data_IF_602585656426
#
_entry.id   IF_602585656426
#
_cell.length_a   1.000
_cell.length_b   1.000
_cell.length_c   1.000
_cell.angle_alpha   90.00
_cell.angle_beta   90.00
_cell.angle_gamma   90.00
#
_symmetry.space_group_name_H-M   'P 1'
#
loop_
_entity.id
_entity.type
_entity.pdbx_description
1 polymer ?
#
# COMPACT_ATOMS: atom_id res chain seq x y z
N UNK A 1 25.93 50.77 -69.64
CA UNK A 1 24.88 51.49 -69.06
C UNK A 1 23.61 50.51 -68.33
N UNK A 2 24.00 49.77 -66.87
CA UNK A 2 22.81 50.21 -66.04
C UNK A 2 21.59 49.06 -66.61
N UNK A 3 20.90 48.17 -65.38
CA UNK A 3 21.04 48.13 -63.76
C UNK A 3 20.21 46.66 -63.98
N UNK A 4 21.03 46.27 -62.48
CA UNK A 4 20.18 45.50 -61.44
C UNK A 4 19.45 43.81 -61.60
N UNK A 5 19.98 42.94 -61.01
CA UNK A 5 19.20 41.61 -60.79
C UNK A 5 18.05 42.30 -59.29
N UNK A 6 17.22 41.06 -59.76
CA UNK A 6 16.26 40.82 -58.48
C UNK A 6 15.58 39.12 -58.82
N UNK A 7 15.71 38.23 -58.06
CA UNK A 7 14.37 37.76 -57.01
C UNK A 7 13.67 36.76 -58.46
N UNK A 8 13.64 35.47 -57.88
CA UNK A 8 13.13 34.83 -56.92
C UNK A 8 13.58 33.08 -56.95
N UNK A 9 14.56 32.10 -55.84
CA UNK A 9 14.35 30.78 -56.14
C UNK A 9 13.11 30.09 -55.43
N UNK A 10 12.64 29.32 -56.75
CA UNK A 10 12.09 27.85 -56.63
C UNK A 10 11.03 27.33 -55.24
N UNK A 11 9.72 27.03 -55.73
CA UNK A 11 9.24 26.64 -54.31
C UNK A 11 9.63 24.99 -54.73
N UNK A 12 10.80 24.71 -53.92
CA UNK A 12 10.87 23.27 -53.91
C UNK A 12 10.15 22.57 -52.07
N UNK A 13 8.92 23.51 -52.19
CA UNK A 13 8.41 23.07 -50.86
C UNK A 13 6.98 21.90 -50.91
N UNK A 14 6.57 21.39 -52.16
CA UNK A 14 5.58 20.88 -52.02
C UNK A 14 5.66 19.14 -52.63
N UNK A 15 6.65 19.06 -52.94
CA UNK A 15 6.60 17.17 -53.40
C UNK A 15 7.22 16.64 -51.87
N UNK A 16 8.03 17.38 -50.52
CA UNK A 16 8.22 16.94 -49.17
C UNK A 16 6.60 16.07 -48.14
N UNK A 17 5.56 16.58 -49.31
CA UNK A 17 4.50 16.10 -47.94
C UNK A 17 3.52 14.99 -48.53
N UNK A 18 3.83 14.15 -49.73
CA UNK A 18 3.54 13.34 -49.72
C UNK A 18 4.24 11.91 -49.53
N UNK A 19 5.29 11.94 -49.93
CA UNK A 19 6.17 10.77 -49.22
C UNK A 19 6.38 9.97 -48.03
N UNK A 20 6.52 11.25 -46.79
CA UNK A 20 6.52 10.58 -45.50
C UNK A 20 5.38 10.12 -44.93
N UNK A 21 3.99 10.09 -45.67
CA UNK A 21 3.08 9.35 -44.92
C UNK A 21 2.74 7.75 -44.76
N UNK A 22 3.35 7.42 -46.02
CA UNK A 22 3.39 5.75 -46.77
C UNK A 22 4.28 5.34 -46.15
N UNK A 23 5.63 6.29 -45.63
CA UNK A 23 6.68 5.36 -45.11
C UNK A 23 6.40 4.49 -43.42
N UNK A 24 5.23 5.25 -43.24
CA UNK A 24 4.78 4.90 -41.63
C UNK A 24 3.68 4.12 -41.36
N UNK A 25 2.86 3.49 -42.93
CA UNK A 25 2.16 2.75 -42.72
C UNK A 25 2.61 0.68 -42.73
N UNK A 26 3.94 1.20 -42.96
CA UNK A 26 4.99 -0.33 -43.72
C UNK A 26 5.33 -0.31 -41.84
N UNK A 27 5.20 -0.04 -41.05
CA UNK A 27 5.52 -0.54 -39.74
C UNK A 27 4.50 -0.65 -38.59
N UNK A 28 4.30 -2.64 -39.28
CA UNK A 28 3.06 -2.64 -38.18
C UNK A 28 3.52 -2.99 -36.56
N UNK A 29 2.01 -2.48 -35.99
CA UNK A 29 2.67 -3.02 -34.50
C UNK A 29 3.85 -3.83 -33.97
N UNK A 30 4.55 -3.09 -33.49
CA UNK A 30 5.98 -4.29 -33.13
C UNK A 30 4.87 -5.60 -32.06
N UNK A 31 5.29 -6.90 -32.32
CA UNK A 31 4.29 -7.91 -31.55
C UNK A 31 5.18 -7.42 -29.72
N UNK A 32 3.78 -7.24 -29.12
CA UNK A 32 4.19 -7.03 -27.71
C UNK A 32 5.07 -8.20 -27.05
N UNK A 33 6.08 -7.88 -26.26
CA UNK A 33 7.09 -8.85 -26.47
C UNK A 33 6.01 -8.97 -24.52
N UNK A 34 5.57 -10.34 -24.63
CA UNK A 34 5.17 -10.63 -23.01
C UNK A 34 6.05 -11.04 -22.41
N UNK A 35 6.16 -9.81 -21.33
CA UNK A 35 7.44 -9.65 -20.43
C UNK A 35 7.53 -11.73 -19.53
N UNK A 36 8.52 -11.59 -19.39
CA UNK A 36 8.49 -13.05 -19.04
C UNK A 36 8.58 -12.85 -17.27
N UNK A 37 7.41 -14.17 -17.02
CA UNK A 37 6.49 -14.13 -15.63
C UNK A 37 7.74 -13.98 -14.53
N UNK A 38 7.46 -13.02 -13.96
CA UNK A 38 8.66 -13.13 -12.15
C UNK A 38 8.89 -14.99 -11.72
N UNK A 39 10.30 -14.92 -11.72
CA UNK A 39 10.52 -16.13 -10.95
C UNK A 39 10.17 -15.86 -9.32
N UNK A 40 10.07 -16.49 -8.46
CA UNK A 40 10.41 -16.63 -6.59
C UNK A 40 10.90 -17.09 -6.03
N UNK A 41 11.74 -17.40 -5.33
CA UNK A 41 12.84 -18.12 -4.74
C UNK A 41 12.36 -17.99 -3.13
N UNK A 42 12.63 -18.90 -2.47
CA UNK A 42 12.32 -18.87 -0.93
C UNK A 42 13.77 -17.88 -0.35
N UNK A 43 13.67 -16.74 0.37
CA UNK A 43 14.32 -16.46 1.25
C UNK A 43 14.09 -16.95 2.75
N UNK A 44 14.87 -18.24 3.34
CA UNK A 44 15.10 -18.51 4.37
C UNK A 44 15.64 -17.63 5.83
N UNK A 45 15.90 -16.50 5.24
CA UNK A 45 16.56 -15.71 5.99
C UNK A 45 16.12 -14.07 6.54
N UNK A 46 15.10 -13.86 5.61
CA UNK A 46 13.84 -13.08 5.49
C UNK A 46 12.65 -13.34 6.58
N UNK A 47 12.34 -12.37 7.72
CA UNK A 47 12.99 -11.13 8.04
C UNK A 47 13.84 -11.64 8.95
N UNK A 48 15.08 -10.39 8.87
CA UNK A 48 16.08 -10.94 9.40
C UNK A 48 16.32 -10.75 11.40
N UNK A 49 16.92 -11.81 11.81
CA UNK A 49 16.77 -12.05 13.31
C UNK A 49 18.44 -11.69 13.96
N UNK A 50 18.45 -11.05 14.88
CA UNK A 50 17.28 -10.68 16.05
C UNK A 50 16.19 -9.95 15.47
N UNK A 51 14.87 -9.88 15.86
CA UNK A 51 14.05 -8.79 15.78
C UNK A 51 13.76 -7.70 15.97
N UNK A 52 14.19 -6.84 16.08
CA UNK A 52 14.02 -5.48 16.54
C UNK A 52 14.76 -5.80 17.99
N UNK A 53 14.23 -5.40 19.15
CA UNK A 53 14.88 -5.06 20.41
C UNK A 53 14.66 -6.55 21.10
N UNK A 54 15.15 -7.54 20.57
CA UNK A 54 14.49 -9.24 21.01
C UNK A 54 12.87 -9.01 20.91
N UNK A 55 12.50 -8.55 20.23
CA UNK A 55 10.79 -8.65 19.78
C UNK A 55 10.26 -9.96 19.35
N UNK A 56 9.02 -10.50 20.21
CA UNK A 56 8.32 -11.64 20.03
C UNK A 56 7.16 -11.31 19.60
N UNK A 57 6.43 -11.54 18.45
CA UNK A 57 5.27 -11.15 18.11
C UNK A 57 4.33 -12.16 18.68
N UNK A 58 3.02 -12.02 18.58
CA UNK A 58 1.91 -12.41 18.69
C UNK A 58 1.54 -12.82 17.09
N UNK A 59 0.24 -13.30 17.60
CA UNK A 59 -0.32 -13.77 16.29
C UNK A 59 -0.24 -12.39 14.98
N UNK A 60 -0.21 -12.88 13.66
CA UNK A 60 0.31 -12.38 12.34
C UNK A 60 -1.05 -11.68 11.57
N UNK A 61 -1.62 -10.58 11.55
CA UNK A 61 -2.97 -10.12 11.10
C UNK A 61 -3.18 -10.20 9.71
N UNK A 62 -1.90 -9.68 9.18
CA UNK A 62 -1.64 -9.33 7.80
C UNK A 62 -0.31 -8.90 7.97
N UNK A 63 -0.06 -8.55 6.51
CA UNK A 63 1.25 -7.79 5.54
C UNK A 63 1.23 -6.79 4.78
N UNK A 64 1.42 -5.81 4.56
CA UNK A 64 1.31 -4.66 3.32
C UNK A 64 2.52 -4.12 3.24
N UNK A 65 2.44 -4.02 1.80
CA UNK A 65 4.18 -3.62 0.96
C UNK A 65 3.81 -2.46 0.15
N UNK A 66 4.49 -1.35 0.24
CA UNK A 66 4.42 -0.23 -0.54
C UNK A 66 6.06 -0.17 -0.75
N UNK A 67 6.28 0.05 -1.99
CA UNK A 67 7.95 0.08 -2.45
C UNK A 67 8.69 -0.51 -1.97
N UNK A 68 9.53 -0.14 -1.02
CA UNK A 68 10.86 -0.51 -0.31
C UNK A 68 10.10 -1.03 0.86
N UNK A 69 9.07 -0.82 1.62
CA UNK A 69 8.60 -0.80 2.85
C UNK A 69 7.32 -1.59 3.28
N UNK A 70 8.09 -2.53 4.16
CA UNK A 70 6.90 -3.78 4.48
C UNK A 70 6.26 -3.93 5.80
N UNK A 71 4.86 -2.85 6.21
CA UNK A 71 4.61 -3.37 7.23
C UNK A 71 3.94 -4.45 7.78
N UNK A 72 4.28 -5.25 8.83
CA UNK A 72 3.61 -6.54 9.77
C UNK A 72 2.55 -5.97 10.55
N UNK A 73 1.36 -6.47 10.74
CA UNK A 73 0.53 -6.02 11.93
C UNK A 73 0.29 -7.19 12.89
N UNK A 74 1.03 -7.20 14.35
CA UNK A 74 1.19 -7.79 15.27
C UNK A 74 0.35 -7.79 16.19
N UNK A 75 -0.70 -8.76 16.20
CA UNK A 75 -1.77 -8.87 17.49
C UNK A 75 -0.91 -9.37 18.49
N UNK A 76 -1.45 -8.41 19.68
CA UNK A 76 -1.01 -7.79 20.99
C UNK A 76 -1.18 -9.17 22.04
N UNK A 77 -1.19 -10.37 21.43
CA UNK A 77 -1.83 -11.78 22.21
C UNK A 77 -0.55 -12.56 22.48
N UNK A 78 0.32 -12.27 23.07
CA UNK A 78 1.20 -13.20 23.76
C UNK A 78 0.78 -13.13 25.27
N UNK A 79 1.22 -14.36 25.73
CA UNK A 79 0.68 -14.63 27.08
C UNK A 79 2.43 -14.18 27.95
N UNK A 80 2.48 -13.65 28.88
CA UNK A 80 3.19 -13.46 29.92
C UNK A 80 4.17 -13.69 29.86
N UNK A 81 4.15 -15.21 29.81
CA UNK A 81 5.40 -16.07 30.00
C UNK A 81 5.81 -16.63 29.05
N UNK A 82 5.16 -16.59 28.21
CA UNK A 82 6.06 -16.88 26.79
C UNK A 82 7.29 -15.91 26.41
N UNK A 83 7.01 -14.27 27.06
CA UNK A 83 8.19 -13.76 26.79
C UNK A 83 9.55 -14.06 27.05
N UNK A 84 9.95 -14.89 28.03
CA UNK A 84 11.21 -15.27 28.51
C UNK A 84 12.57 -14.26 27.97
N UNK A 85 12.60 -13.36 28.26
CA UNK A 85 13.60 -11.91 27.97
C UNK A 85 13.22 -11.80 26.88
N UNK A 86 12.17 -11.80 26.36
CA UNK A 86 12.04 -10.91 24.56
C UNK A 86 10.82 -10.12 25.20
N UNK A 87 10.98 -8.87 24.46
CA UNK A 87 9.86 -7.90 24.54
C UNK A 87 8.58 -7.86 24.03
N UNK A 88 7.63 -7.77 23.62
CA UNK A 88 6.19 -8.06 22.57
C UNK A 88 6.89 -6.83 22.25
N UNK A 89 6.80 -7.46 20.95
CA UNK A 89 6.59 -6.53 19.17
C UNK A 89 5.65 -5.14 19.96
N UNK A 90 5.65 -4.13 19.02
CA UNK A 90 4.44 -3.35 18.55
C UNK A 90 3.40 -3.67 18.11
N UNK A 91 2.41 -3.00 17.73
CA UNK A 91 1.16 -3.84 16.82
C UNK A 91 1.38 -3.50 15.12
N UNK A 92 2.56 -2.53 15.30
CA UNK A 92 2.81 -2.38 13.74
C UNK A 92 4.12 -2.39 13.45
N UNK A 93 4.98 -3.36 13.01
CA UNK A 93 6.41 -3.50 12.73
C UNK A 93 6.69 -2.80 11.07
N UNK A 94 7.45 -1.97 10.95
CA UNK A 94 8.12 -1.43 9.62
C UNK A 94 9.40 -2.52 9.26
N UNK A 95 9.58 -3.23 8.04
CA UNK A 95 10.82 -3.58 7.55
C UNK A 95 11.04 -2.78 5.97
N UNK A 96 12.20 -2.90 6.07
CA UNK A 96 13.39 -2.41 4.77
C UNK A 96 12.82 -3.84 3.48
N UNK A 97 13.17 -3.63 2.57
CA UNK A 97 13.08 -4.52 1.76
C UNK A 97 14.03 -5.95 1.71
N UNK A 98 15.51 -5.74 2.90
CA UNK A 98 16.39 -6.62 3.25
C UNK A 98 15.90 -7.47 4.05
N UNK A 99 14.59 -7.03 5.10
CA UNK A 99 14.10 -7.51 6.39
C UNK A 99 14.62 -7.01 7.16
N UNK A 100 15.44 -6.03 7.46
CA UNK A 100 15.63 -5.04 8.63
C UNK A 100 14.93 -4.78 9.16
N UNK A 101 14.48 -4.10 10.63
CA UNK A 101 13.27 -4.10 11.24
C UNK A 101 13.92 -2.05 11.41
N UNK A 102 13.06 -1.52 10.74
CA UNK A 102 13.01 0.06 10.22
C UNK A 102 12.55 0.61 11.62
N UNK A 103 11.36 0.62 12.27
CA UNK A 103 10.32 1.41 13.11
C UNK A 103 9.82 -0.25 14.00
N UNK A 104 9.00 0.22 15.38
CA UNK A 104 7.93 -0.55 15.84
C UNK A 104 6.95 0.69 16.07
N UNK A 105 5.81 0.51 16.34
CA UNK A 105 4.61 1.63 16.53
C UNK A 105 3.36 1.09 16.70
N UNK A 106 2.59 2.15 17.45
CA UNK A 106 1.25 1.72 17.37
C UNK A 106 0.86 1.68 19.42
N UNK A 107 -0.34 1.86 19.51
CA UNK A 107 -0.89 1.57 21.02
C UNK A 107 -2.54 0.60 20.26
N UNK A 108 -2.74 -0.51 21.28
CA UNK A 108 -3.50 -1.18 20.86
C UNK A 108 -4.92 -1.06 21.46
N UNK A 109 -4.52 0.01 22.49
CA UNK A 109 -6.16 0.65 23.09
C UNK A 109 -6.51 1.72 21.88
N UNK A 110 -5.86 2.43 20.96
CA UNK A 110 -6.18 3.03 19.90
C UNK A 110 -6.74 2.21 18.56
N UNK A 111 -5.71 1.38 18.45
CA UNK A 111 -5.70 0.41 16.60
C UNK A 111 -6.99 -0.30 17.02
N UNK A 112 -7.08 -1.02 17.97
CA UNK A 112 -7.50 -1.96 18.16
C UNK A 112 -6.44 -3.24 18.38
N UNK A 113 -6.86 -4.32 19.12
CA UNK A 113 -5.70 -5.72 19.27
C UNK A 113 -6.09 -7.17 18.03
N UNK A 114 -7.32 -6.85 17.78
CA UNK A 114 -7.33 -7.75 16.87
C UNK A 114 -7.46 -7.28 15.36
N UNK A 115 -5.91 -7.04 14.51
CA UNK A 115 -5.31 -6.45 13.64
C UNK A 115 -5.39 -7.65 12.71
N UNK A 116 -5.99 -6.86 11.29
CA UNK A 116 -5.99 -8.26 10.51
C UNK A 116 -6.03 -7.54 9.08
N UNK A 117 -6.00 -6.26 8.40
CA UNK A 117 -5.01 -6.05 7.29
C UNK A 117 -4.95 -4.55 6.86
N UNK A 118 -4.04 -4.19 6.55
CA UNK A 118 -3.20 -2.69 6.09
C UNK A 118 -3.03 -2.15 4.46
N UNK A 119 -3.41 -1.25 3.83
CA UNK A 119 -2.80 -1.06 2.84
C UNK A 119 -1.49 0.15 2.91
N UNK A 120 -0.75 0.30 1.84
CA UNK A 120 0.27 1.14 2.04
C UNK A 120 -0.30 2.17 0.88
N UNK A 121 -0.50 3.11 0.80
CA UNK A 121 -0.43 4.37 -0.36
C UNK A 121 0.29 5.04 -0.79
N UNK A 122 0.11 5.24 -2.21
CA UNK A 122 1.32 5.89 -2.94
C UNK A 122 2.03 7.19 -2.11
N UNK A 123 1.71 7.67 -1.11
CA UNK A 123 1.81 9.24 -0.31
C UNK A 123 2.79 8.44 0.67
N UNK A 124 2.80 6.88 1.30
CA UNK A 124 3.72 6.24 2.34
C UNK A 124 2.74 6.25 3.27
N UNK A 125 1.59 7.23 3.20
CA UNK A 125 0.16 6.48 4.50
C UNK A 125 -0.09 5.19 4.93
N UNK A 126 -0.36 4.57 5.80
CA UNK A 126 -0.61 3.37 5.91
C UNK A 126 -2.75 3.22 6.45
N UNK A 127 -3.52 2.88 5.55
CA UNK A 127 -4.20 2.23 5.80
C UNK A 127 -4.29 1.43 7.00
N UNK A 128 -5.07 0.91 8.27
CA UNK A 128 -5.28 -0.21 9.04
C UNK A 128 -6.76 -0.34 9.39
N UNK A 129 -6.96 -1.82 9.55
CA UNK A 129 -8.51 -2.70 9.92
C UNK A 129 -7.87 -3.50 10.78
N UNK A 130 -8.20 -3.22 12.29
CA UNK A 130 -8.40 -4.30 13.24
C UNK A 130 -9.94 -4.37 13.40
N UNK A 131 -10.20 -5.63 13.14
CA UNK A 131 -11.78 -6.52 13.17
C UNK A 131 -12.07 -6.23 14.54
N UNK A 132 -13.52 -5.49 14.34
CA UNK A 132 -14.20 -5.50 15.79
C UNK A 132 -13.86 -4.30 16.47
N UNK A 133 -13.17 -3.17 15.97
CA UNK A 133 -13.61 -1.94 16.27
C UNK A 133 -14.92 -0.86 15.93
N UNK A 134 -14.86 -1.50 14.79
CA UNK A 134 -15.93 -0.53 14.02
C UNK A 134 -15.77 0.18 13.29
N UNK A 135 -14.23 0.41 13.25
CA UNK A 135 -13.36 1.55 12.63
C UNK A 135 -12.55 0.81 11.67
N UNK A 136 -12.17 1.79 10.48
CA UNK A 136 -11.34 1.70 9.76
C UNK A 136 -9.93 3.50 9.96
N UNK A 137 -8.65 2.78 10.07
CA UNK A 137 -7.96 4.11 10.19
C UNK A 137 -6.75 4.11 9.30
N UNK A 138 -6.44 5.02 9.38
CA UNK A 138 -5.40 5.82 8.43
C UNK A 138 -3.96 6.27 8.91
N UNK A 139 -2.98 6.45 8.96
CA UNK A 139 -2.13 7.02 9.83
C UNK A 139 -0.51 7.36 8.82
N UNK A 140 0.13 8.54 8.91
CA UNK A 140 1.12 8.71 8.83
C UNK A 140 2.24 7.48 8.39
N UNK A 141 2.85 7.55 7.46
CA UNK A 141 3.47 6.33 7.59
C UNK A 141 5.34 6.26 8.22
N UNK A 142 5.70 7.13 8.66
CA UNK A 142 6.70 7.37 9.31
C UNK A 142 6.87 7.45 11.30
N UNK A 143 5.27 7.35 11.63
CA UNK A 143 5.13 7.38 12.97
C UNK A 143 4.21 6.97 13.62
N UNK A 144 2.93 6.58 12.83
CA UNK A 144 1.54 6.35 13.69
C UNK A 144 0.54 7.43 13.89
N UNK A 145 0.59 8.77 13.57
CA UNK A 145 -0.07 10.02 14.02
C UNK A 145 -1.32 9.15 13.25
N UNK A 146 -2.36 9.86 13.81
CA UNK A 146 -3.44 9.53 12.99
C UNK A 146 -4.45 10.28 12.04
N UNK A 147 -4.07 9.76 10.51
CA UNK A 147 -4.66 11.06 9.76
C UNK A 147 -6.10 11.21 9.78
N UNK A 148 -6.45 10.09 10.00
CA UNK A 148 -7.90 9.56 9.48
C UNK A 148 -8.72 8.49 10.28
N UNK A 149 -9.89 8.61 10.49
CA UNK A 149 -10.65 7.33 11.04
C UNK A 149 -12.15 7.75 10.14
N UNK A 150 -12.37 6.23 9.72
CA UNK A 150 -14.05 6.17 9.21
C UNK A 150 -14.83 5.01 10.00
N UNK A 151 -15.84 5.78 10.43
CA UNK A 151 -16.64 4.93 11.85
C UNK A 151 -16.31 5.53 12.76
N UNK A 152 -17.10 5.10 13.64
CA UNK A 152 -16.97 5.60 15.10
C UNK A 152 -16.29 4.46 16.38
N UNK A 153 -15.10 4.76 16.85
CA UNK A 153 -15.05 2.87 17.90
C UNK A 153 -15.69 3.06 18.97
N UNK A 154 -16.04 1.47 18.66
CA UNK A 154 -17.06 0.95 19.42
C UNK A 154 -18.78 1.27 19.16
N UNK A 155 -18.81 2.19 17.69
CA UNK A 155 -20.37 1.85 17.18
C UNK A 155 -20.02 1.04 16.44
N UNK A 156 -21.02 -0.10 15.58
CA UNK A 156 -20.69 -1.09 14.56
C UNK A 156 -22.54 -0.60 14.03
N UNK A 157 -22.50 -1.23 12.78
CA UNK A 157 -23.38 -1.06 11.95
C UNK A 157 -24.17 -2.27 12.01
N UNK A 158 -24.65 -2.38 12.94
CA UNK A 158 -25.79 -3.01 13.71
C UNK A 158 -27.50 -2.61 14.05
N UNK A 159 -28.45 -3.25 14.09
CA UNK A 159 -29.48 -2.32 14.34
C UNK A 159 -29.50 -1.72 15.32
N UNK A 160 -29.02 -2.02 16.56
CA UNK A 160 -28.76 -1.14 17.91
C UNK A 160 -27.53 -0.49 17.69
N UNK A 161 -26.59 -0.30 17.04
CA UNK A 161 -25.06 0.12 17.16
C UNK A 161 -24.22 -0.40 17.97
N UNK A 162 -24.25 -1.46 18.36
CA UNK A 162 -23.92 -2.43 19.37
C UNK A 162 -22.88 -3.74 18.35
N UNK A 163 -22.05 -4.11 19.10
CA UNK A 163 -21.78 -5.75 18.44
C UNK A 163 -22.37 -6.70 18.57
N UNK A 164 -23.68 -6.88 19.60
CA UNK A 164 -24.95 -7.62 19.88
C UNK A 164 -25.84 -7.24 18.84
N UNK A 165 -25.81 -6.35 17.90
CA UNK A 165 -26.72 -6.19 17.27
C UNK A 165 -26.85 -6.94 16.05
N UNK A 166 -28.30 -7.08 15.37
CA UNK A 166 -28.04 -7.43 14.22
C UNK A 166 -27.22 -6.74 12.61
N UNK A 167 -26.52 -7.21 12.24
CA UNK A 167 -25.56 -6.47 11.20
C UNK A 167 -26.37 -6.04 10.17
N UNK A 168 -26.68 -4.81 9.67
CA UNK A 168 -26.76 -3.80 8.81
C UNK A 168 -26.90 -4.15 7.15
N UNK A 169 -25.27 -3.85 7.35
CA UNK A 169 -24.43 -3.33 5.82
C UNK A 169 -25.28 -2.18 5.53
N UNK A 170 -25.44 -1.32 5.91
CA UNK A 170 -26.03 -0.10 5.27
C UNK A 170 -25.28 0.96 4.61
N UNK A 171 -25.75 2.23 4.51
CA UNK A 171 -25.16 2.84 3.33
C UNK A 171 -24.07 3.92 4.32
N UNK A 172 -24.23 3.74 5.32
CA UNK A 172 -23.50 4.87 6.22
C UNK A 172 -22.22 4.38 6.31
N UNK A 173 -21.27 4.98 6.86
CA UNK A 173 -19.68 5.31 6.87
C UNK A 173 -19.56 4.74 8.53
N UNK A 174 -20.08 3.75 8.82
CA UNK A 174 -19.96 2.83 9.84
C UNK A 174 -19.41 1.25 9.77
N UNK A 175 -19.04 0.67 10.25
CA UNK A 175 -18.60 -1.19 10.12
C UNK A 175 -18.75 -1.84 11.05
N UNK A 176 -19.33 -2.89 10.89
CA UNK A 176 -19.57 -4.30 11.77
C UNK A 176 -17.95 -4.73 12.14
N UNK A 177 -17.62 -5.83 11.23
CA UNK A 177 -16.61 -6.67 11.31
C UNK A 177 -15.72 -6.31 10.28
N UNK A 178 -14.77 -4.69 10.19
CA UNK A 178 -13.88 -4.63 8.82
C UNK A 178 -12.80 -5.76 8.86
N UNK A 179 -12.85 -6.45 8.07
CA UNK A 179 -11.55 -7.35 7.69
C UNK A 179 -10.62 -7.13 7.05
N UNK A 180 -10.70 -6.17 5.79
CA UNK A 180 -9.91 -6.12 4.52
C UNK A 180 -10.07 -4.34 4.13
N UNK A 181 -8.75 -4.24 3.49
CA UNK A 181 -8.99 -2.89 2.66
C UNK A 181 -7.71 -3.12 1.69
N UNK A 182 -8.35 -2.59 0.10
CA UNK A 182 -7.81 -2.47 -0.36
C UNK A 182 -8.27 -1.01 -1.58
N UNK A 183 -7.31 -0.59 -1.97
CA UNK A 183 -7.59 0.88 -2.56
C UNK A 183 -7.28 0.70 -4.14
N UNK A 184 -7.89 1.18 -4.83
CA UNK A 184 -7.61 1.14 -6.49
C UNK A 184 -6.59 1.75 -7.10
#
# INVERSE_FOLDING_TARGET
>A
MTTTLRNAAIPLLVVICVALPVAVSVLGPAPAAAQEAPRYELDPLWPKLPFGEQWLTGGLGGMCVGGDRIFILNRQNVVPADLDGSRLAPPIIELDADGNVVRGWGDPARIGDRLHDCHVNADGSLWVVAAGTGVVQKYAGDGGELQQQIGETGKYDSSDGTRGGEPLNSDRANFFLPASIDVD
#
